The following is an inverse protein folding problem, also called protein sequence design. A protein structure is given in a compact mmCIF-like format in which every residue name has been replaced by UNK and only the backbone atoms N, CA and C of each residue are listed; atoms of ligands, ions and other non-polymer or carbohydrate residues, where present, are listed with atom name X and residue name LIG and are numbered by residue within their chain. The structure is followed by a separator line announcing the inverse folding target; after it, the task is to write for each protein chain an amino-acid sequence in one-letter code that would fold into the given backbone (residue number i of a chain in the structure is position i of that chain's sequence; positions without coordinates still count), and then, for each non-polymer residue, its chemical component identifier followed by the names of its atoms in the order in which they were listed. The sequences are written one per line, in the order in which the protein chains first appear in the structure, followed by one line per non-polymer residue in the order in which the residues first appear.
data_IF_287626872143
#
_entry.id   IF_287626872143
#
_cell.length_a   1.000
_cell.length_b   1.000
_cell.length_c   1.000
_cell.angle_alpha   90.00
_cell.angle_beta   90.00
_cell.angle_gamma   90.00
#
_symmetry.space_group_name_H-M   'P 1'
#
loop_
_entity.id
_entity.type
_entity.pdbx_description
1 polymer ?
#
# COMPACT_ATOMS: atom_id res chain seq x y z
N UNK A 1 -2.47 -3.66 22.40
CA UNK A 1 -1.96 -3.93 21.54
C UNK A 1 -2.61 -3.70 20.27
N UNK A 2 -1.99 -2.94 19.26
CA UNK A 2 -2.67 -2.40 17.74
C UNK A 2 -2.56 -3.67 17.08
N UNK A 3 -3.42 -4.41 16.13
CA UNK A 3 -3.26 -5.06 14.72
C UNK A 3 -4.22 -4.69 13.98
N UNK A 4 -3.10 -4.95 12.38
CA UNK A 4 -3.38 -4.16 11.24
C UNK A 4 -3.02 -5.24 10.46
N UNK A 5 -4.11 -5.01 9.05
CA UNK A 5 -3.76 -6.02 8.23
C UNK A 5 -3.06 -5.64 7.21
N UNK A 6 -2.29 -5.94 6.08
CA UNK A 6 -1.20 -5.32 5.00
C UNK A 6 -2.04 -6.41 4.27
N UNK A 7 -2.43 -5.50 2.82
CA UNK A 7 -2.79 -5.59 1.29
C UNK A 7 -1.83 -5.06 0.37
N UNK A 8 -1.03 -5.65 -0.18
CA UNK A 8 -0.55 -5.36 -1.71
C UNK A 8 -0.66 -5.81 -2.41
N UNK A 9 -0.43 -5.50 -4.02
CA UNK A 9 -0.55 -6.18 -4.91
C UNK A 9 -1.76 -7.34 -5.39
N UNK A 10 -2.68 -6.78 -5.33
CA UNK A 10 -4.70 -7.28 -5.35
C UNK A 10 -4.65 -7.56 -6.57
N UNK A 11 -4.58 -6.79 -7.64
CA UNK A 11 -4.92 -6.74 -8.90
C UNK A 11 -5.97 -6.78 -9.40
N UNK A 12 -6.85 -6.54 -8.65
CA UNK A 12 -8.39 -6.38 -9.08
C UNK A 12 -8.88 -6.34 -10.97
N UNK A 13 -9.71 -7.02 -11.04
CA UNK A 13 -10.12 -6.98 -12.71
C UNK A 13 -8.52 -7.86 -13.59
N UNK A 14 -7.36 -8.33 -12.80
CA UNK A 14 -6.43 -9.23 -13.76
C UNK A 14 -7.61 -10.16 -14.58
N UNK A 15 -6.37 -10.88 -15.34
CA UNK A 15 -6.92 -12.39 -15.77
C UNK A 15 -7.85 -12.01 -16.69
N UNK A 16 -7.96 -12.88 -18.07
CA UNK A 16 -8.92 -12.44 -18.77
C UNK A 16 -10.00 -13.78 -19.15
N UNK A 17 -9.23 -15.03 -18.25
CA UNK A 17 -10.25 -15.91 -17.65
C UNK A 17 -11.56 -15.71 -17.05
N UNK A 18 -12.37 -15.82 -16.98
CA UNK A 18 -13.52 -15.39 -15.85
C UNK A 18 -13.50 -16.56 -14.41
N UNK A 19 -12.56 -17.72 -14.47
CA UNK A 19 -12.74 -18.29 -13.27
C UNK A 19 -11.56 -17.50 -12.45
N UNK A 20 -10.42 -17.22 -13.01
CA UNK A 20 -8.80 -16.57 -12.18
C UNK A 20 -9.59 -15.36 -11.95
N UNK A 21 -10.04 -14.91 -12.81
CA UNK A 21 -11.02 -13.23 -11.95
C UNK A 21 -11.55 -13.37 -11.03
N UNK A 22 -12.67 -14.31 -11.21
CA UNK A 22 -13.71 -14.69 -9.71
C UNK A 22 -12.82 -15.21 -8.71
N UNK A 23 -11.80 -16.23 -8.75
CA UNK A 23 -11.17 -16.45 -7.83
C UNK A 23 -9.85 -15.40 -7.09
N UNK A 24 -9.60 -14.94 -7.83
CA UNK A 24 -9.31 -13.49 -7.38
C UNK A 24 -9.66 -12.43 -6.53
N UNK A 25 -11.06 -12.19 -7.19
CA UNK A 25 -11.98 -11.40 -6.02
C UNK A 25 -12.74 -11.66 -5.15
N UNK A 26 -12.62 -13.21 -4.83
CA UNK A 26 -12.63 -14.33 -3.76
C UNK A 26 -11.88 -14.03 -2.67
N UNK A 27 -10.50 -14.72 -3.31
CA UNK A 27 -9.30 -14.37 -2.33
C UNK A 27 -9.19 -13.20 -1.68
N UNK A 28 -9.33 -12.01 -1.73
CA UNK A 28 -9.64 -10.57 -1.76
C UNK A 28 -10.60 -10.30 -1.04
N UNK A 29 -12.10 -11.08 -0.84
CA UNK A 29 -12.90 -10.84 -0.06
C UNK A 29 -13.01 -11.94 1.41
N UNK A 30 -12.09 -13.20 1.26
CA UNK A 30 -12.03 -13.77 2.37
C UNK A 30 -10.93 -13.09 3.33
N UNK A 31 -9.79 -12.72 2.67
CA UNK A 31 -8.86 -11.64 3.10
C UNK A 31 -9.99 -10.60 3.92
N UNK A 32 -10.40 -10.01 3.74
CA UNK A 32 -11.27 -8.40 4.27
C UNK A 32 -11.82 -9.04 4.98
N UNK A 33 -12.62 -10.32 5.33
CA UNK A 33 -13.30 -11.36 6.10
C UNK A 33 -12.88 -11.52 7.05
N UNK A 34 -11.53 -12.56 6.88
CA UNK A 34 -10.56 -12.50 7.93
C UNK A 34 -10.00 -11.95 8.66
N UNK A 35 -10.19 -10.79 8.00
CA UNK A 35 -9.32 -9.23 8.96
C UNK A 35 -10.22 -9.06 9.71
N UNK A 36 -11.58 -8.65 9.20
CA UNK A 36 -12.58 -8.20 10.21
C UNK A 36 -13.10 -9.36 11.49
N UNK A 37 -13.09 -10.14 11.09
CA UNK A 37 -13.20 -11.36 12.25
C UNK A 37 -11.77 -11.65 13.09
N UNK A 38 -10.98 -10.87 12.98
CA UNK A 38 -9.85 -11.08 13.76
C UNK A 38 -9.94 -9.81 14.17
N UNK A 39 -10.44 -8.60 14.01
CA UNK A 39 -11.09 -7.41 14.72
C UNK A 39 -9.94 -6.64 14.89
N UNK A 40 -9.48 -6.07 13.40
CA UNK A 40 -8.18 -5.77 13.10
C UNK A 40 -8.55 -3.86 13.38
N UNK A 41 -7.33 -3.02 13.44
CA UNK A 41 -7.74 -1.76 14.12
C UNK A 41 -7.81 -0.74 13.12
N UNK A 42 -7.01 -1.47 11.65
CA UNK A 42 -6.51 -0.97 10.32
C UNK A 42 -6.26 -1.96 9.10
N UNK A 43 -6.46 -1.10 8.31
CA UNK A 43 -6.21 -1.56 7.07
C UNK A 43 -5.18 -0.84 6.25
N UNK A 44 -3.89 -1.89 5.61
CA UNK A 44 -2.97 -0.97 5.02
C UNK A 44 -3.01 -1.36 3.73
N UNK A 45 -3.28 -0.63 2.46
CA UNK A 45 -3.35 -0.92 1.22
C UNK A 45 -2.08 -0.60 0.54
N UNK A 46 -0.83 -1.28 0.45
CA UNK A 46 0.70 -0.98 -0.60
C UNK A 46 0.23 -0.76 -2.02
N UNK A 47 -0.49 0.02 -2.44
CA UNK A 47 -0.52 -0.64 -4.00
C UNK A 47 -0.99 -1.64 -4.87
N UNK A 48 -1.04 -1.41 -5.80
CA UNK A 48 -1.93 -2.09 -6.88
C UNK A 48 -3.27 -3.08 -6.52
N UNK A 49 -4.11 -1.72 -5.98
CA UNK A 49 -5.53 -2.40 -5.64
C UNK A 49 -6.42 -3.11 -6.88
N UNK A 50 -6.12 -2.10 -8.05
CA UNK A 50 -6.55 -2.92 -9.59
C UNK A 50 -5.88 -2.95 -10.31
N UNK A 51 -5.77 -3.88 -11.14
CA UNK A 51 -4.95 -4.17 -12.53
C UNK A 51 -4.34 -3.13 -13.45
N UNK A 52 -5.44 -2.26 -13.32
CA UNK A 52 -5.49 -0.84 -14.56
C UNK A 52 -6.21 0.41 -13.64
N UNK A 53 -5.88 1.24 -13.82
CA UNK A 53 -5.69 2.73 -13.68
C UNK A 53 -7.39 2.68 -13.81
N UNK A 54 -7.94 2.20 -14.73
CA UNK A 54 -9.44 1.98 -15.64
C UNK A 54 -10.01 0.82 -15.74
N UNK A 55 -10.25 0.16 -13.73
CA UNK A 55 -10.84 -1.01 -13.85
C UNK A 55 -12.53 -0.97 -14.76
N UNK A 56 -12.67 -2.59 -14.87
CA UNK A 56 -14.33 -2.46 -15.39
C UNK A 56 -15.23 -2.15 -14.32
N UNK A 57 -16.39 -2.29 -14.81
CA UNK A 57 -17.18 -1.35 -13.45
C UNK A 57 -17.72 -2.59 -12.80
N UNK A 58 -17.71 -3.67 -13.32
CA UNK A 58 -18.07 -4.78 -12.37
C UNK A 58 -17.59 -4.81 -11.09
N UNK A 59 -15.77 -4.72 -11.43
CA UNK A 59 -15.21 -4.90 -10.35
C UNK A 59 -14.82 -3.59 -9.32
N UNK A 60 -15.12 -2.64 -10.02
CA UNK A 60 -15.28 -0.93 -9.01
C UNK A 60 -16.48 -1.82 -8.22
N UNK A 61 -18.02 -1.69 -8.51
CA UNK A 61 -19.06 -2.27 -8.06
C UNK A 61 -18.71 -3.20 -6.95
N UNK A 62 -18.30 -4.58 -6.97
CA UNK A 62 -17.97 -5.64 -6.02
C UNK A 62 -16.77 -5.09 -5.12
N UNK A 63 -15.57 -4.36 -5.27
CA UNK A 63 -14.82 -3.78 -4.73
C UNK A 63 -15.11 -2.68 -3.57
N UNK A 64 -16.57 -1.90 -4.36
CA UNK A 64 -16.79 -0.83 -3.34
C UNK A 64 -17.72 -1.12 -2.63
N UNK A 65 -18.37 -2.62 -2.70
CA UNK A 65 -18.86 -4.21 -1.87
C UNK A 65 -18.09 -4.13 -0.37
N UNK A 66 -17.02 -4.85 -0.62
CA UNK A 66 -15.60 -4.92 0.22
C UNK A 66 -15.49 -3.25 0.82
N UNK A 67 -15.10 -2.27 0.65
CA UNK A 67 -14.90 -1.32 1.49
C UNK A 67 -15.92 -1.03 2.09
N UNK A 68 -17.48 -0.94 2.13
CA UNK A 68 -18.38 -0.47 2.69
C UNK A 68 -18.89 -1.33 3.43
N UNK A 69 -18.09 -3.20 3.62
CA UNK A 69 -17.90 -4.06 4.62
C UNK A 69 -17.08 -3.34 5.92
N UNK A 70 -15.94 -3.37 5.12
CA UNK A 70 -14.70 -2.40 5.88
C UNK A 70 -15.54 -1.24 6.83
N UNK A 71 -15.79 -0.41 6.44
CA UNK A 71 -16.08 0.88 6.59
C UNK A 71 -17.49 0.64 7.92
N UNK A 72 -18.58 0.00 7.57
CA UNK A 72 -19.57 -0.32 8.54
C UNK A 72 -18.98 -1.36 9.39
N UNK A 73 -17.77 -1.95 9.27
CA UNK A 73 -17.13 -2.55 10.81
C UNK A 73 -16.33 -1.10 11.55
N UNK A 74 -16.38 -0.29 10.58
CA UNK A 74 -15.77 1.10 11.75
C UNK A 74 -14.65 0.64 11.52
N UNK A 75 -13.67 0.21 10.69
CA UNK A 75 -12.32 -0.17 10.49
C UNK A 75 -11.68 1.02 9.12
N UNK A 76 -10.91 1.65 9.58
CA UNK A 76 -10.40 2.60 9.15
C UNK A 76 -9.00 2.06 7.76
N UNK A 77 -8.92 2.91 6.62
CA UNK A 77 -8.21 1.98 5.56
C UNK A 77 -7.47 3.47 5.33
N UNK A 78 -6.29 3.17 5.12
CA UNK A 78 -4.85 3.61 4.77
C UNK A 78 -4.04 2.61 3.54
N UNK A 79 -4.27 3.80 2.61
CA UNK A 79 -4.05 2.88 0.95
C UNK A 79 -3.14 3.92 0.17
N UNK A 80 -2.17 3.73 -0.70
CA UNK A 80 -0.94 4.39 -1.69
C UNK A 80 -1.28 3.95 -2.91
N UNK A 81 -1.34 4.25 -3.92
CA UNK A 81 -1.37 4.25 -5.40
C UNK A 81 -0.32 3.29 -5.54
N UNK A 82 -0.55 2.30 -6.27
CA UNK A 82 0.60 1.42 -6.77
C UNK A 82 1.04 1.68 -8.14
N UNK A 83 1.59 0.92 -9.28
CA UNK A 83 1.76 1.24 -10.89
C UNK A 83 0.79 0.96 -11.29
N UNK A 84 0.17 -0.07 -11.12
CA UNK A 84 -1.28 -0.38 -12.03
C UNK A 84 -2.25 0.86 -11.71
N UNK A 85 -2.49 1.08 -10.86
CA UNK A 85 -3.40 2.42 -10.05
C UNK A 85 -3.45 3.49 -10.89
N UNK A 86 -1.83 4.01 -11.25
CA UNK A 86 -1.40 5.08 -11.34
C UNK A 86 -2.15 5.55 -13.08
N UNK A 87 -2.31 6.94 -13.19
CA UNK A 87 -2.97 7.37 -14.49
C UNK A 87 -2.38 8.73 -14.83
N UNK A 88 -1.91 8.17 -16.16
CA UNK A 88 -1.63 9.97 -16.90
C UNK A 88 -1.61 11.04 -16.38
N UNK A 89 -3.20 10.39 -15.95
CA UNK A 89 -3.74 12.26 -15.58
C UNK A 89 -3.78 12.40 -14.06
N UNK A 90 -3.31 11.59 -13.57
CA UNK A 90 -3.21 11.81 -11.82
C UNK A 90 -4.22 11.24 -10.95
N UNK A 91 -5.24 11.13 -11.94
CA UNK A 91 -6.71 10.64 -11.55
C UNK A 91 -6.92 9.11 -11.77
N UNK A 92 -7.28 8.54 -10.29
CA UNK A 92 -7.45 7.10 -10.35
C UNK A 92 -8.67 6.86 -9.51
N UNK A 93 -9.12 5.37 -9.25
CA UNK A 93 -10.43 5.21 -9.03
C UNK A 93 -10.23 5.39 -7.44
N UNK A 94 -8.98 4.93 -6.89
CA UNK A 94 -8.34 5.27 -5.11
C UNK A 94 -9.12 6.72 -4.98
N UNK A 95 -9.38 7.63 -5.87
CA UNK A 95 -9.64 9.20 -5.61
C UNK A 95 -11.28 8.83 -5.60
N UNK A 96 -11.89 8.14 -6.10
CA UNK A 96 -13.22 7.99 -6.43
C UNK A 96 -13.75 7.09 -4.32
N UNK A 97 -12.50 5.96 -4.15
CA UNK A 97 -12.84 5.73 -2.95
C UNK A 97 -12.58 6.59 -1.61
N UNK A 98 -11.97 6.97 -2.24
CA UNK A 98 -11.12 8.34 -0.51
C UNK A 98 -12.13 9.23 -0.87
N UNK A 99 -12.73 9.95 -1.78
CA UNK A 99 -14.31 10.64 -1.61
C UNK A 99 -15.58 10.39 -1.38
N UNK A 100 -15.39 9.02 -1.27
CA UNK A 100 -16.85 8.20 -1.28
C UNK A 100 -16.24 8.11 0.77
N UNK A 101 -15.81 8.53 1.08
CA UNK A 101 -14.79 8.08 2.61
C UNK A 101 -15.14 6.59 2.88
N UNK A 102 -14.11 5.93 1.72
CA UNK A 102 -14.21 4.72 2.12
C UNK A 102 -12.95 4.24 2.94
N UNK A 103 -11.76 5.23 2.25
CA UNK A 103 -10.44 5.01 2.60
C UNK A 103 -9.04 6.55 2.92
N UNK A 104 -8.37 6.64 3.18
CA UNK A 104 -7.76 7.32 3.31
C UNK A 104 -6.72 7.34 2.70
N UNK A 105 -6.04 8.23 1.18
CA UNK A 105 -4.95 8.25 0.80
C UNK A 105 -3.44 8.92 1.63
N UNK A 106 -2.86 7.98 2.11
CA UNK A 106 -1.66 8.33 3.26
C UNK A 106 -0.75 8.97 2.02
N UNK A 107 -0.61 9.43 0.53
CA UNK A 107 0.24 10.00 0.02
C UNK A 107 0.24 11.51 0.19
N UNK A 108 0.98 12.35 1.45
CA UNK A 108 0.90 13.45 1.59
C UNK A 108 2.74 13.93 1.56
N UNK A 109 2.97 14.86 0.46
CA UNK A 109 4.61 15.52 0.60
C UNK A 109 4.84 16.29 0.53
N UNK A 110 5.31 17.39 0.45
CA UNK A 110 6.11 18.29 -0.72
C UNK A 110 7.92 18.46 -0.57
N UNK A 111 7.64 19.20 -2.06
CA UNK A 111 9.24 19.31 -2.48
C UNK A 111 9.32 20.23 -1.80
N UNK A 112 10.55 19.94 -1.46
CA UNK A 112 11.39 21.76 -1.09
C UNK A 112 12.25 21.78 -2.19
N UNK A 113 12.93 23.12 -1.40
CA UNK A 113 13.32 23.93 -2.58
C UNK A 113 15.15 23.42 -3.05
N UNK A 114 15.44 22.30 -1.85
CA UNK A 114 16.34 21.92 -2.74
C UNK A 114 16.43 20.03 -3.20
N UNK A 115 15.29 19.91 -3.53
CA UNK A 115 14.60 18.81 -4.53
C UNK A 115 14.56 17.71 -3.23
N UNK A 116 14.40 17.80 -2.39
CA UNK A 116 14.35 16.42 -1.50
C UNK A 116 12.55 16.72 -1.41
N UNK A 117 12.04 15.20 -0.89
CA UNK A 117 10.56 15.53 -0.77
C UNK A 117 10.59 15.09 0.80
N UNK A 118 9.64 15.93 1.80
CA UNK A 118 9.37 15.60 3.23
C UNK A 118 7.60 14.98 3.01
N UNK A 119 8.07 13.96 3.65
CA UNK A 119 6.66 13.08 4.13
C UNK A 119 5.89 13.66 4.99
N UNK A 120 4.49 13.92 5.35
CA UNK A 120 3.66 14.70 5.95
C UNK A 120 2.90 13.44 6.57
N UNK A 121 2.64 12.82 7.85
CA UNK A 121 2.04 11.47 8.61
C UNK A 121 0.67 12.12 8.39
N UNK A 122 0.29 11.12 8.23
CA UNK A 122 -1.27 10.49 8.34
C UNK A 122 -1.47 9.79 9.96
N UNK A 123 -2.15 9.92 10.23
CA UNK A 123 -2.33 9.43 12.23
C UNK A 123 -3.60 8.24 12.10
N UNK A 124 -3.11 7.40 12.85
CA UNK A 124 -4.05 6.44 13.67
C UNK A 124 -3.51 6.34 15.23
N UNK A 125 -4.26 6.76 15.94
CA UNK A 125 -3.66 7.18 17.31
C UNK A 125 -2.59 8.12 18.10
N UNK A 126 -1.65 7.13 18.03
CA UNK A 126 -0.25 7.32 18.20
C UNK A 126 0.97 6.88 17.08
N UNK A 127 0.04 6.42 15.81
CA UNK A 127 1.31 5.75 15.14
C UNK A 127 1.07 6.64 13.52
N UNK A 128 2.45 7.02 13.14
CA UNK A 128 2.24 7.74 11.95
C UNK A 128 3.01 7.05 10.79
N UNK A 129 1.53 7.29 10.34
CA UNK A 129 1.65 6.52 8.87
C UNK A 129 1.99 7.64 8.03
N UNK A 130 2.81 7.16 7.38
CA UNK A 130 3.45 7.82 5.83
C UNK A 130 3.36 7.61 4.72
N UNK A 131 3.10 7.71 3.44
CA UNK A 131 3.04 6.91 2.16
C UNK A 131 4.26 7.57 0.90
N UNK A 132 4.16 6.79 0.15
CA UNK A 132 4.82 7.33 -1.43
C UNK A 132 4.08 5.94 -2.09
N UNK A 133 3.57 6.79 -3.35
CA UNK A 133 3.13 6.18 -4.19
C UNK A 133 4.09 5.20 -5.27
N UNK A 134 3.75 4.00 -6.08
CA UNK A 134 4.32 3.60 -6.82
C UNK A 134 3.90 4.15 -8.28
N UNK A 135 5.01 4.60 -9.24
CA UNK A 135 4.89 5.02 -10.51
C UNK A 135 5.01 3.60 -11.81
N UNK A 136 4.56 4.38 -12.77
CA UNK A 136 4.75 3.75 -13.94
C UNK A 136 6.45 4.06 -13.86
N UNK A 137 6.75 2.96 -14.73
CA UNK A 137 8.45 2.31 -15.24
C UNK A 137 9.54 2.82 -14.26
N UNK A 138 9.12 2.50 -12.88
CA UNK A 138 9.88 2.69 -11.85
C UNK A 138 10.69 4.20 -11.11
N UNK A 139 9.79 5.24 -12.11
CA UNK A 139 10.25 6.54 -11.54
C UNK A 139 10.01 7.06 -10.12
N UNK A 140 9.15 5.92 -9.60
CA UNK A 140 9.61 6.15 -7.77
C UNK A 140 10.68 6.32 -7.22
N UNK A 141 11.49 5.65 -7.88
CA UNK A 141 12.98 4.80 -7.50
C UNK A 141 13.97 6.15 -6.92
N UNK A 142 14.11 7.03 -7.74
CA UNK A 142 14.67 8.41 -8.04
C UNK A 142 14.34 9.09 -7.16
N UNK A 143 12.88 9.58 -6.68
CA UNK A 143 12.25 10.21 -5.72
C UNK A 143 12.20 9.57 -4.09
N UNK A 144 12.69 8.31 -3.82
CA UNK A 144 12.26 7.58 -2.90
C UNK A 144 14.09 7.89 -2.86
N UNK A 145 14.42 8.37 -3.05
CA UNK A 145 16.32 8.37 -2.66
C UNK A 145 16.27 9.77 -2.24
N UNK A 146 15.67 10.65 -2.63
CA UNK A 146 15.27 11.96 -2.07
C UNK A 146 13.86 12.49 -0.74
N UNK A 147 13.45 10.87 -0.40
CA UNK A 147 11.82 11.02 0.73
C UNK A 147 12.95 11.21 2.03
N UNK A 148 12.52 12.11 2.50
CA UNK A 148 12.29 11.69 4.36
C UNK A 148 11.61 12.38 5.47
N UNK A 149 11.21 11.41 6.62
CA UNK A 149 10.26 12.36 7.37
C UNK A 149 10.92 12.52 8.73
N UNK A 150 10.19 13.14 9.50
CA UNK A 150 10.42 13.55 10.86
C UNK A 150 10.62 11.78 11.81
N UNK A 151 11.73 11.48 12.54
CA UNK A 151 11.60 10.65 13.30
C UNK A 151 11.12 10.62 14.70
N UNK A 152 10.02 11.64 15.00
CA UNK A 152 9.98 12.16 16.45
C UNK A 152 8.42 11.42 17.01
N UNK A 153 7.83 10.18 16.33
CA UNK A 153 7.04 9.70 16.38
C UNK A 153 6.93 8.64 17.34
N UNK A 154 6.26 7.96 18.24
CA UNK A 154 6.42 6.82 19.26
C UNK A 154 6.79 5.58 18.10
N UNK A 155 5.93 5.63 17.38
CA UNK A 155 5.60 4.58 16.24
C UNK A 155 5.21 4.60 14.72
N UNK A 156 6.22 4.21 13.88
CA UNK A 156 6.36 4.78 12.41
C UNK A 156 5.75 3.41 11.57
N UNK A 157 4.94 3.76 10.28
CA UNK A 157 4.54 3.08 9.37
C UNK A 157 5.08 3.36 8.08
N UNK A 158 6.12 3.32 7.68
CA UNK A 158 6.38 3.61 5.63
C UNK A 158 5.54 2.98 5.03
N UNK A 159 4.83 3.63 3.99
CA UNK A 159 4.02 2.53 3.34
C UNK A 159 4.38 3.08 2.07
N UNK A 160 4.82 2.13 1.06
CA UNK A 160 5.70 2.10 -0.51
C UNK A 160 5.10 1.10 -1.46
N UNK A 161 5.29 1.34 -2.51
CA UNK A 161 4.70 0.76 -3.29
C UNK A 161 6.46 0.21 -4.59
N UNK A 162 7.39 -0.23 -4.38
CA UNK A 162 8.65 0.27 -5.08
C UNK A 162 9.50 -1.53 -5.00
N UNK A 163 10.07 -1.13 -5.84
CA UNK A 163 11.29 -2.88 -5.70
C UNK A 163 12.31 -2.44 -4.99
N UNK A 164 13.07 -3.44 -4.04
CA UNK A 164 13.73 -3.13 -2.79
C UNK A 164 15.27 -4.21 -4.03
N UNK A 165 16.63 -3.65 -3.41
CA UNK A 165 17.43 -4.37 -4.19
C UNK A 165 17.46 -5.55 -3.22
N UNK A 166 17.02 -5.43 -2.00
CA UNK A 166 17.59 -7.35 -1.48
C UNK A 166 16.68 -8.05 -1.32
N UNK A 167 15.30 -7.87 -2.22
CA UNK A 167 14.46 -8.76 -2.64
C UNK A 167 14.88 -9.63 -4.33
N UNK A 168 15.40 -8.11 -5.20
CA UNK A 168 15.79 -8.52 -6.50
C UNK A 168 17.06 -9.51 -6.61
N UNK A 169 17.82 -8.92 -5.30
CA UNK A 169 19.48 -9.81 -5.54
C UNK A 169 19.98 -9.52 -7.03
N UNK A 170 20.76 -10.01 -7.86
CA UNK A 170 21.05 -10.30 -8.66
C UNK A 170 20.15 -9.96 -10.08
N UNK A 171 19.16 -9.81 -10.06
CA UNK A 171 18.54 -9.60 -11.07
C UNK A 171 18.50 -8.20 -11.53
N UNK A 172 18.47 -7.63 -12.80
CA UNK A 172 19.16 -6.61 -14.11
C UNK A 172 17.66 -5.52 -13.40
N UNK A 173 17.15 -5.19 -12.40
CA UNK A 173 15.99 -4.17 -11.70
C UNK A 173 16.63 -3.11 -11.34
N UNK A 174 16.09 -2.30 -11.51
CA UNK A 174 16.17 -1.01 -11.15
C UNK A 174 15.70 -0.93 -9.48
N UNK A 175 15.89 -0.78 -8.87
CA UNK A 175 15.80 -0.92 -7.19
C UNK A 175 16.42 0.62 -6.18
N UNK A 176 15.40 0.52 -5.21
CA UNK A 176 15.98 1.70 -4.21
C UNK A 176 16.73 0.54 -3.14
N UNK A 177 18.29 1.15 -2.18
CA UNK A 177 18.90 0.41 -1.62
C UNK A 177 17.75 0.61 -0.37
N UNK A 178 17.49 -0.17 0.60
CA UNK A 178 16.91 0.15 1.95
C UNK A 178 17.33 1.03 2.66
N UNK A 179 18.91 0.82 2.45
CA UNK A 179 19.40 2.23 3.83
C UNK A 179 19.39 3.54 2.91
N UNK A 180 19.07 3.18 1.88
CA UNK A 180 18.55 5.35 1.51
C UNK A 180 17.16 5.39 2.08
N UNK A 181 16.32 4.48 2.27
CA UNK A 181 15.27 4.56 3.00
C UNK A 181 14.96 5.29 4.38
N UNK A 182 14.09 6.23 4.77
CA UNK A 182 13.65 7.16 6.29
C UNK A 182 13.40 5.75 7.06
N UNK A 183 14.13 5.95 8.20
CA UNK A 183 14.19 4.57 9.11
C UNK A 183 12.81 4.67 9.58
N UNK A 184 11.96 3.60 9.58
CA UNK A 184 10.69 3.23 10.18
C UNK A 184 10.57 1.76 10.72
N UNK A 185 9.50 1.76 12.02
CA UNK A 185 9.66 0.91 12.78
C UNK A 185 8.62 -0.37 11.97
N UNK A 186 7.68 0.04 10.71
CA UNK A 186 7.02 -0.91 9.71
C UNK A 186 7.39 -0.11 8.48
N UNK A 187 7.49 -1.28 7.46
CA UNK A 187 7.61 -1.11 5.62
C UNK A 187 6.45 -1.99 5.25
N UNK A 188 5.47 -0.92 5.36
CA UNK A 188 4.27 -1.81 4.32
C UNK A 188 4.69 -1.82 2.54
N UNK A 189 5.32 -2.69 2.04
CA UNK A 189 5.45 -2.93 0.56
C UNK A 189 4.69 -3.51 0.08
N UNK A 190 4.75 -3.03 -1.51
CA UNK A 190 4.12 -3.97 -2.52
C UNK A 190 5.05 -3.93 -3.58
N UNK A 191 4.64 -4.25 -4.92
CA UNK A 191 4.96 -4.32 -5.97
C UNK A 191 5.52 -5.70 -6.38
N UNK A 192 6.85 -6.62 -5.53
CA UNK A 192 7.08 -7.32 -6.04
C UNK A 192 6.44 -8.34 -5.34
N UNK A 193 5.55 -9.39 -6.42
CA UNK A 193 4.60 -10.30 -5.70
C UNK A 193 4.94 -11.68 -5.07
N UNK A 194 5.94 -11.50 -4.24
CA UNK A 194 7.13 -12.25 -3.30
C UNK A 194 6.88 -12.16 -1.68
N UNK A 195 6.33 -12.72 -1.00
CA UNK A 195 6.72 -12.78 0.64
C UNK A 195 7.69 -12.72 1.08
N UNK A 196 8.43 -11.46 1.28
CA UNK A 196 9.80 -11.11 1.66
C UNK A 196 9.32 -10.73 3.15
N UNK A 197 9.90 -11.04 4.38
CA UNK A 197 9.80 -10.75 5.60
C UNK A 197 11.67 -10.82 6.06
N UNK A 198 11.62 -9.70 6.39
CA UNK A 198 13.00 -9.32 7.13
C UNK A 198 12.70 -8.77 8.18
N UNK A 199 13.50 -9.23 9.28
CA UNK A 199 13.53 -8.73 10.53
C UNK A 199 14.61 -8.41 10.71
N UNK A 200 14.97 -6.70 11.31
CA UNK A 200 16.76 -6.58 11.66
C UNK A 200 16.39 -6.48 13.39
N UNK A 201 17.83 -6.72 14.05
CA UNK A 201 18.14 -7.13 15.23
C UNK A 201 17.73 -5.82 16.12
N UNK A 202 17.24 -4.56 15.88
CA UNK A 202 16.84 -3.55 16.71
C UNK A 202 15.31 -3.22 16.04
N UNK A 203 14.41 -3.87 15.27
CA UNK A 203 13.16 -3.62 15.08
C UNK A 203 12.57 -4.32 15.61
N UNK A 204 11.00 -3.77 16.37
CA UNK A 204 10.23 -4.36 17.15
C UNK A 204 9.16 -5.11 16.84
N UNK A 205 8.83 -6.49 16.75
CA UNK A 205 8.33 -7.76 16.36
C UNK A 205 7.21 -7.03 15.03
N UNK A 206 7.54 -8.02 13.62
CA UNK A 206 6.53 -7.87 12.38
C UNK A 206 5.54 -9.23 12.38
N UNK A 207 4.44 -8.94 11.68
CA UNK A 207 3.43 -10.04 11.41
C UNK A 207 2.83 -9.39 10.14
N UNK A 208 3.28 -10.29 9.06
CA UNK A 208 2.56 -10.11 7.48
C UNK A 208 1.63 -10.69 7.41
N UNK A 209 0.34 -10.51 7.17
CA UNK A 209 -0.78 -11.27 6.69
C UNK A 209 -0.46 -11.20 5.03
N UNK A 210 -0.38 -12.04 4.42
CA UNK A 210 -0.13 -12.14 2.57
C UNK A 210 -1.76 -12.40 2.15
N UNK A 211 -2.34 -11.68 1.07
CA UNK A 211 -3.08 -12.30 0.13
C UNK A 211 -2.60 -12.21 -0.92
N UNK A 212 -2.52 -14.20 -1.98
CA UNK A 212 -1.74 -13.43 -2.95
C UNK A 212 -2.60 -15.32 -3.51
#
# INVERSE_FOLDING_TARGET
MVKFAHFADCHLGSWRQQELQDLNFKSFQKAIERSIEERVDFFLMAGDLFDSAYPPIEILKETFGEFKKIKEAGIPVYLIAGSHDFSASGKTFLDVLEKGGFCINVENHEVQENGNIKLKPTFFEDIAIFGYPGRKSGMEIEDLRKVYFDSVYPYTIFMIHTTISDVVGNLPMDSVDKLKLPLADYYAMGHIHQVFKKTEANTKKWWPFRVG
#
